data_IF_478923211218
#
_entry.id   IF_478923211218
#
_cell.length_a   1.000
_cell.length_b   1.000
_cell.length_c   1.000
_cell.angle_alpha   90.00
_cell.angle_beta   90.00
_cell.angle_gamma   90.00
#
_symmetry.space_group_name_H-M   'P 1'
#
loop_
_entity.id
_entity.type
_entity.pdbx_description
1 polymer ?
#
# COMPACT_ATOMS: atom_id res chain seq x y z
N UNK A 1 -3.88 3.43 -25.63
CA UNK A 1 -3.07 2.90 -24.95
C UNK A 1 -3.64 1.96 -23.85
N UNK A 2 -3.99 0.65 -23.47
CA UNK A 2 -4.68 0.23 -22.49
C UNK A 2 -3.40 -0.89 -22.06
N UNK A 3 -2.51 -1.13 -22.28
CA UNK A 3 -1.40 -1.95 -21.94
C UNK A 3 -0.04 -1.00 -20.21
N UNK A 4 -0.33 0.16 -20.73
CA UNK A 4 0.97 1.04 -19.51
C UNK A 4 0.47 0.16 -18.45
N UNK A 5 -1.16 1.17 -17.80
CA UNK A 5 -1.17 1.10 -15.91
C UNK A 5 -0.99 -0.51 -15.79
N UNK A 6 -1.10 -1.82 -16.07
CA UNK A 6 -1.20 -3.08 -15.61
C UNK A 6 0.51 -2.84 -15.69
N UNK A 7 1.03 -2.82 -16.42
CA UNK A 7 2.44 -3.06 -16.42
C UNK A 7 3.24 -2.31 -15.92
N UNK A 8 2.61 -1.02 -15.17
CA UNK A 8 3.02 -0.16 -14.51
C UNK A 8 2.53 -0.68 -12.67
N UNK A 9 1.67 -1.59 -12.48
CA UNK A 9 1.36 -1.85 -11.64
C UNK A 9 2.44 -3.13 -10.69
N UNK A 10 2.65 -3.84 -12.22
CA UNK A 10 3.35 -5.23 -12.33
C UNK A 10 5.22 -4.99 -11.83
N UNK A 11 5.39 -3.59 -12.18
CA UNK A 11 6.30 -2.81 -12.06
C UNK A 11 7.22 -2.77 -10.50
N UNK A 12 5.85 -2.12 -10.18
CA UNK A 12 5.49 -1.54 -8.68
C UNK A 12 5.58 -3.19 -7.39
N UNK A 13 4.96 -3.78 -8.50
CA UNK A 13 4.85 -4.90 -7.68
C UNK A 13 6.13 -5.50 -7.25
N UNK A 14 7.12 -6.24 -8.30
CA UNK A 14 8.28 -6.28 -8.40
C UNK A 14 9.16 -5.59 -7.52
N UNK A 15 8.97 -4.16 -7.45
CA UNK A 15 9.47 -3.55 -6.76
C UNK A 15 9.65 -3.69 -4.83
N UNK A 16 7.65 -4.10 -4.97
CA UNK A 16 7.85 -4.54 -3.58
C UNK A 16 7.91 -5.73 -2.75
N UNK A 17 8.21 -6.62 -3.79
CA UNK A 17 8.47 -7.88 -3.40
C UNK A 17 9.87 -8.05 -3.24
N UNK A 18 10.74 -7.45 -3.71
CA UNK A 18 12.33 -6.78 -3.85
C UNK A 18 12.32 -6.16 -2.63
N UNK A 19 11.52 -5.50 -1.97
CA UNK A 19 11.04 -4.65 -0.47
C UNK A 19 11.31 -5.69 0.70
N UNK A 20 10.23 -6.49 0.45
CA UNK A 20 9.74 -7.56 1.47
C UNK A 20 11.04 -8.68 1.50
N UNK A 21 11.44 -9.24 0.55
CA UNK A 21 12.75 -9.60 0.35
C UNK A 21 13.83 -9.10 1.97
N UNK A 22 13.85 -8.13 1.11
CA UNK A 22 15.30 -7.32 2.22
C UNK A 22 14.46 -6.85 3.66
N UNK A 23 13.39 -6.94 4.08
CA UNK A 23 13.03 -6.78 5.62
C UNK A 23 12.94 -8.40 5.98
N UNK A 24 12.65 -9.57 4.98
CA UNK A 24 12.93 -10.54 5.93
C UNK A 24 12.13 -10.89 6.91
N UNK A 25 11.00 -9.90 7.49
CA UNK A 25 10.27 -10.09 8.83
C UNK A 25 8.44 -10.89 8.13
N UNK A 26 8.54 -11.03 6.89
CA UNK A 26 7.56 -12.49 6.53
C UNK A 26 6.54 -11.39 6.34
N UNK A 27 6.91 -9.50 6.18
CA UNK A 27 5.74 -9.35 5.24
C UNK A 27 5.99 -9.38 3.48
N UNK A 28 4.51 -8.92 3.06
CA UNK A 28 4.54 -9.74 1.82
C UNK A 28 3.67 -8.52 1.35
N UNK A 29 4.25 -7.64 0.13
CA UNK A 29 3.55 -6.57 -0.17
C UNK A 29 3.21 -6.77 -1.61
N UNK A 30 2.03 -5.92 -2.17
CA UNK A 30 2.04 -6.52 -3.82
C UNK A 30 1.03 -5.57 -3.93
N UNK A 31 1.07 -5.40 -5.27
CA UNK A 31 0.50 -3.89 -6.09
C UNK A 31 -0.63 -4.32 -7.16
N UNK A 32 -1.55 -3.76 -7.02
CA UNK A 32 -2.36 -4.06 -8.46
C UNK A 32 -2.94 -3.31 -8.70
N UNK A 33 -3.18 -2.97 -10.03
CA UNK A 33 -4.05 -1.82 -10.27
C UNK A 33 -6.04 -2.04 -10.95
N UNK A 34 -6.52 -0.88 -10.02
CA UNK A 34 -8.12 -0.65 -9.53
C UNK A 34 -8.42 -0.81 -11.08
N UNK A 35 -8.55 0.27 -11.90
CA UNK A 35 -8.73 0.80 -13.07
C UNK A 35 -9.06 2.33 -13.27
N UNK A 36 -9.37 2.55 -14.27
CA UNK A 36 -9.28 4.05 -14.84
C UNK A 36 -10.39 4.82 -14.32
N UNK A 37 -10.14 5.07 -12.86
CA UNK A 37 -10.48 6.08 -11.73
C UNK A 37 -9.66 6.49 -10.81
N UNK A 38 -10.11 7.43 -10.23
CA UNK A 38 -9.19 8.33 -9.15
C UNK A 38 -9.65 7.58 -7.68
N UNK A 39 -8.19 7.34 -7.19
CA UNK A 39 -8.19 6.77 -5.70
C UNK A 39 -8.94 6.85 -4.91
N UNK A 40 -9.95 7.93 -4.99
CA UNK A 40 -11.34 8.59 -4.00
C UNK A 40 -12.40 7.79 -4.25
N UNK A 41 -12.73 7.22 -5.69
CA UNK A 41 -14.18 6.39 -6.54
C UNK A 41 -13.43 4.68 -6.10
N UNK A 42 -12.35 4.21 -6.15
CA UNK A 42 -12.06 3.00 -6.35
C UNK A 42 -12.48 2.35 -5.05
N UNK A 43 -12.98 3.04 -4.14
CA UNK A 43 -13.21 1.84 -2.98
C UNK A 43 -13.82 0.26 -3.52
N UNK A 44 -15.04 0.30 -4.51
CA UNK A 44 -15.81 -0.47 -4.97
C UNK A 44 -14.54 -1.55 -5.79
N UNK A 45 -13.63 -1.37 -6.44
CA UNK A 45 -12.55 -1.74 -7.33
C UNK A 45 -11.83 -2.51 -6.38
N UNK A 46 -11.48 -1.95 -5.11
CA UNK A 46 -10.73 -2.31 -4.21
C UNK A 46 -10.95 -3.47 -3.21
N UNK A 47 -12.47 -3.20 -2.87
CA UNK A 47 -12.89 -4.60 -2.20
C UNK A 47 -13.30 -5.47 -3.18
N UNK A 48 -13.35 -5.72 -4.58
CA UNK A 48 -13.23 -6.50 -5.66
C UNK A 48 -11.73 -7.39 -5.49
N UNK A 49 -11.03 -6.19 -5.85
CA UNK A 49 -9.40 -6.80 -5.92
C UNK A 49 -8.67 -7.01 -5.13
N UNK A 50 -9.34 -7.06 -3.69
CA UNK A 50 -8.91 -7.82 -2.21
C UNK A 50 -9.65 -9.08 -1.71
N UNK A 51 -10.95 -8.73 -2.46
CA UNK A 51 -12.07 -9.88 -1.84
C UNK A 51 -12.64 -9.82 -0.21
N UNK A 52 -12.72 -8.35 0.07
CA UNK A 52 -13.14 -7.71 1.00
C UNK A 52 -14.59 -7.44 1.29
N UNK A 53 -14.98 -7.70 2.41
CA UNK A 53 -16.44 -7.12 2.25
C UNK A 53 -16.62 -5.58 2.51
N UNK A 54 -17.39 -4.65 2.16
CA UNK A 54 -17.16 -3.36 2.35
C UNK A 54 -17.57 -2.40 3.17
N UNK A 55 -18.33 -3.60 4.27
CA UNK A 55 -19.01 -3.22 5.60
C UNK A 55 -18.39 -2.27 6.49
N UNK A 56 -18.54 -1.08 6.64
CA UNK A 56 -17.29 -0.45 7.87
C UNK A 56 -16.25 -0.52 7.67
N UNK A 57 -16.16 0.02 6.21
CA UNK A 57 -14.96 0.35 5.43
C UNK A 57 -15.13 1.70 4.66
N UNK A 58 -13.72 2.28 4.73
CA UNK A 58 -14.19 3.60 3.61
C UNK A 58 -11.96 3.83 3.53
N UNK A 59 -12.25 4.70 2.56
CA UNK A 59 -11.28 5.36 1.99
C UNK A 59 -11.21 6.82 2.41
N UNK A 60 -10.54 6.97 3.04
CA UNK A 60 -9.40 8.36 3.55
C UNK A 60 -8.32 9.28 3.18
N UNK A 61 -7.97 9.94 2.97
CA UNK A 61 -7.06 10.96 2.53
C UNK A 61 -5.59 10.69 3.46
N UNK A 62 -4.84 10.11 3.04
CA UNK A 62 -3.59 9.48 4.06
C UNK A 62 -3.79 10.69 4.99
N UNK A 63 -3.80 12.20 5.05
CA UNK A 63 -3.25 13.17 5.68
C UNK A 63 -4.76 13.40 6.81
N UNK A 64 -5.56 12.56 6.47
CA UNK A 64 -6.53 13.06 7.19
C UNK A 64 -6.74 11.46 8.38
N UNK A 65 -5.71 10.77 8.15
CA UNK A 65 -5.95 9.42 9.03
C UNK A 65 -5.14 9.91 10.27
N UNK A 66 -5.72 9.89 11.09
CA UNK A 66 -4.98 9.84 12.75
C UNK A 66 -4.64 8.37 12.78
N UNK A 67 -3.38 8.27 12.89
CA UNK A 67 -2.70 7.15 12.84
C UNK A 67 -1.69 7.01 14.29
N UNK A 68 -1.48 6.26 15.25
CA UNK A 68 -0.75 6.15 16.30
C UNK A 68 0.08 5.06 16.33
N UNK A 69 0.97 4.88 15.75
CA UNK A 69 2.08 3.63 15.49
C UNK A 69 2.97 2.84 14.10
N UNK A 70 3.50 2.37 13.83
CA UNK A 70 4.22 1.77 12.95
C UNK A 70 3.25 1.41 11.88
N UNK A 71 3.49 1.75 10.56
CA UNK A 71 2.71 1.90 9.63
C UNK A 71 1.52 2.17 9.41
N UNK A 72 2.06 3.81 9.80
CA UNK A 72 1.12 4.72 9.21
C UNK A 72 0.90 5.94 8.52
N UNK A 73 1.87 5.66 7.42
CA UNK A 73 2.39 5.72 5.85
C UNK A 73 3.28 5.38 5.51
N UNK A 74 3.06 5.36 3.94
CA UNK A 74 3.52 3.89 3.05
C UNK A 74 4.99 3.80 3.13
N UNK A 75 5.60 5.28 3.46
CA UNK A 75 7.22 5.19 3.94
C UNK A 75 7.56 4.36 5.43
N UNK A 76 7.01 3.89 6.54
CA UNK A 76 7.33 3.75 7.79
C UNK A 76 7.33 2.40 7.09
N UNK A 77 5.85 2.09 6.57
CA UNK A 77 5.10 0.59 6.00
C UNK A 77 6.42 -0.31 5.03
N UNK A 78 7.15 0.33 3.89
CA UNK A 78 7.97 0.05 3.36
C UNK A 78 9.22 -0.20 4.26
N UNK A 79 9.70 0.80 4.82
CA UNK A 79 11.09 1.03 5.92
C UNK A 79 11.37 0.28 7.10
N UNK A 80 10.19 0.30 7.74
CA UNK A 80 10.21 -0.34 9.36
C UNK A 80 10.06 -2.19 9.32
N UNK A 81 10.74 -3.21 9.76
CA UNK A 81 10.20 -4.81 10.25
C UNK A 81 9.34 -4.40 11.48
N UNK A 82 8.65 -5.09 10.80
CA UNK A 82 6.97 -5.68 11.21
C UNK A 82 7.62 -6.49 12.38
N UNK A 83 8.17 -7.45 12.13
CA UNK A 83 8.78 -8.34 12.62
C UNK A 83 9.97 -8.78 12.93
N UNK A 84 11.16 -7.58 13.66
CA UNK A 84 12.31 -7.57 13.69
C UNK A 84 12.79 -8.70 14.48
N UNK A 85 13.75 -9.83 13.99
CA UNK A 85 14.14 -11.22 14.32
C UNK A 85 15.27 -11.07 15.37
N UNK A 86 15.46 -9.63 15.49
CA UNK A 86 17.25 -9.25 15.81
C UNK A 86 17.09 -7.97 16.63
N UNK A 87 17.97 -7.10 17.21
CA UNK A 87 18.36 -6.32 17.50
C UNK A 87 18.63 -4.99 16.63
N UNK A 88 19.16 -5.39 15.66
CA UNK A 88 19.88 -4.83 14.28
C UNK A 88 18.49 -4.62 13.37
N UNK A 89 17.53 -5.80 13.22
CA UNK A 89 16.23 -6.01 12.50
C UNK A 89 15.66 -4.39 12.93
N UNK A 90 15.62 -3.70 13.82
CA UNK A 90 14.60 -2.91 14.80
C UNK A 90 14.95 -1.68 13.98
N UNK A 91 15.98 -1.53 13.40
CA UNK A 91 16.36 -0.60 12.29
C UNK A 91 15.86 -0.83 10.99
N UNK A 92 15.22 0.29 10.67
CA UNK A 92 14.55 0.76 9.67
C UNK A 92 15.28 0.97 8.10
N UNK A 93 15.44 0.17 7.21
CA UNK A 93 15.37 -0.12 6.30
C UNK A 93 16.09 1.63 5.58
N UNK A 94 17.37 1.66 4.77
CA UNK A 94 17.50 2.72 4.08
C UNK A 94 16.28 3.63 3.57
N UNK A 95 16.21 4.66 3.77
CA UNK A 95 15.22 5.79 3.47
C UNK A 95 15.78 5.82 1.88
N UNK A 96 16.55 5.88 1.15
CA UNK A 96 16.93 6.06 0.07
C UNK A 96 16.05 5.37 -0.98
N UNK A 97 15.43 4.29 -0.77
CA UNK A 97 14.44 3.13 -0.68
C UNK A 97 12.93 3.73 -1.00
N UNK A 98 12.61 4.75 -0.09
CA UNK A 98 11.49 5.25 -0.53
C UNK A 98 11.57 6.22 -1.38
N UNK A 99 12.68 7.20 -0.79
CA UNK A 99 12.69 7.80 -1.95
C UNK A 99 13.09 8.03 -3.17
N UNK A 100 13.61 6.83 -3.37
CA UNK A 100 13.44 6.80 -5.05
C UNK A 100 12.21 6.03 -5.77
N UNK A 101 11.47 5.29 -4.44
CA UNK A 101 10.55 5.15 -5.31
C UNK A 101 9.63 5.98 -5.25
N UNK A 102 9.37 7.20 -4.39
CA UNK A 102 8.00 7.80 -4.56
C UNK A 102 8.63 8.69 -6.40
N UNK A 103 9.63 8.96 -6.49
CA UNK A 103 10.18 9.58 -7.45
C UNK A 103 10.01 8.90 -8.75
N UNK A 104 10.25 7.81 -8.64
CA UNK A 104 10.03 6.23 -10.27
C UNK A 104 8.02 6.74 -10.12
N UNK A 105 7.94 6.25 -8.84
CA UNK A 105 6.34 6.67 -9.14
C UNK A 105 5.92 7.83 -9.78
N UNK A 106 5.92 8.87 -9.48
CA UNK A 106 5.79 10.16 -9.91
C UNK A 106 6.12 10.21 -11.91
N UNK A 107 7.12 9.69 -12.00
CA UNK A 107 7.81 9.68 -13.30
C UNK A 107 7.02 9.01 -14.22
N UNK A 108 6.61 7.58 -13.73
CA UNK A 108 5.51 6.59 -14.50
C UNK A 108 4.48 7.12 -14.36
N UNK A 109 3.83 7.76 -13.48
CA UNK A 109 2.25 8.55 -13.46
C UNK A 109 2.38 9.74 -14.32
N UNK A 110 3.13 10.38 -14.12
CA UNK A 110 3.42 11.91 -15.17
C UNK A 110 3.07 12.85 -14.16
N UNK A 111 2.64 12.61 -12.48
CA UNK A 111 2.48 13.61 -11.54
C UNK A 111 2.66 12.59 -10.08
N UNK A 112 2.51 13.31 -8.97
CA UNK A 112 2.57 13.07 -7.87
C UNK A 112 1.32 12.37 -7.72
N UNK A 113 1.05 10.73 -6.97
CA UNK A 113 0.11 10.31 -6.67
C UNK A 113 -0.37 11.06 -5.56
N UNK A 114 -1.92 11.15 -5.74
CA UNK A 114 -2.68 10.85 -4.63
C UNK A 114 -2.92 9.70 -3.43
N UNK A 115 -2.72 10.08 -2.50
CA UNK A 115 -2.96 8.61 -1.44
C UNK A 115 -4.08 8.70 -0.13
N UNK A 116 -4.42 7.55 -0.14
CA UNK A 116 -5.84 7.29 0.55
C UNK A 116 -4.93 5.98 1.20
N UNK A 117 -5.97 6.03 2.59
CA UNK A 117 -5.68 4.75 2.92
C UNK A 117 -7.01 4.13 3.59
N UNK A 118 -7.50 2.58 3.26
CA UNK A 118 -8.20 1.69 3.57
C UNK A 118 -8.38 1.74 5.23
N UNK A 119 -9.61 2.54 6.22
CA UNK A 119 -10.09 2.85 7.62
C UNK A 119 -10.85 1.99 7.87
N UNK A 120 -11.20 1.40 9.03
CA UNK A 120 -12.43 1.21 9.37
C UNK A 120 -12.83 2.13 10.29
N UNK A 121 -14.96 2.45 9.76
CA UNK A 121 -15.22 3.18 10.29
C UNK A 121 -15.46 3.63 11.67
N UNK A 122 -14.89 2.93 12.83
CA UNK A 122 -15.02 2.44 13.80
C UNK A 122 -13.31 2.62 14.59
N UNK A 123 -12.14 3.24 14.12
CA UNK A 123 -10.96 3.29 14.78
C UNK A 123 -10.57 1.89 15.50
N UNK A 124 -11.00 0.44 14.64
CA UNK A 124 -10.29 -0.85 15.51
C UNK A 124 -9.71 -1.17 14.26
N UNK A 125 -8.36 -2.16 14.44
CA UNK A 125 -7.21 -2.74 13.74
C UNK A 125 -7.92 -3.29 12.42
N UNK A 126 -7.41 -2.83 11.35
CA UNK A 126 -8.39 -3.64 10.11
C UNK A 126 -7.58 -5.43 9.88
N UNK A 127 -6.89 -5.79 10.66
CA UNK A 127 -6.46 -7.19 10.48
C UNK A 127 -7.27 -8.17 10.99
N UNK A 128 -8.55 -7.60 11.43
CA UNK A 128 -9.79 -8.82 11.86
C UNK A 128 -10.33 -8.71 11.10
N UNK A 129 -10.97 -8.01 10.24
CA UNK A 129 -11.95 -7.65 9.02
C UNK A 129 -11.10 -8.17 7.82
N UNK A 130 -9.56 -8.03 7.38
CA UNK A 130 -9.33 -8.01 6.42
C UNK A 130 -8.25 -9.55 5.75
N UNK A 131 -8.46 -10.82 7.11
CA UNK A 131 -7.84 -11.79 6.97
C UNK A 131 -6.08 -11.94 6.94
N UNK A 132 -5.72 -12.12 6.17
CA UNK A 132 -4.25 -11.98 6.24
C UNK A 132 -3.50 -10.89 6.03
N UNK A 133 -4.52 -9.59 5.68
CA UNK A 133 -3.94 -8.29 5.00
C UNK A 133 -3.93 -7.45 6.34
N UNK A 134 -3.13 -7.04 6.12
CA UNK A 134 -3.10 -5.83 7.33
C UNK A 134 -3.02 -4.65 7.21
N UNK A 135 -3.13 -4.03 6.40
CA UNK A 135 -2.86 -2.71 5.70
C UNK A 135 -3.17 -2.36 4.15
N UNK A 136 -3.62 -1.53 4.07
CA UNK A 136 -3.78 -1.07 2.47
C UNK A 136 -3.63 0.25 2.12
N UNK A 137 -3.00 0.56 0.78
CA UNK A 137 -2.39 2.18 0.90
C UNK A 137 -3.27 2.38 -1.00
N UNK A 138 -4.36 2.99 -1.23
CA UNK A 138 -4.71 3.23 -2.59
C UNK A 138 -4.23 5.10 -3.16
N UNK A 139 -3.46 4.41 -4.08
CA UNK A 139 -2.69 5.34 -5.11
C UNK A 139 -3.08 5.91 -6.29
N UNK A 140 -2.77 7.23 -6.51
CA UNK A 140 -2.65 6.93 -7.84
C UNK A 140 -3.15 8.38 -8.64
N UNK A 141 -3.89 8.85 -9.82
CA UNK A 141 -3.74 9.87 -10.72
C UNK A 141 -5.57 10.61 -11.02
N UNK A 142 -6.11 11.61 -11.15
CA UNK A 142 -7.52 11.71 -11.33
C UNK A 142 -8.26 10.74 -12.33
N UNK A 143 -6.96 9.84 -13.07
CA UNK A 143 -7.83 9.18 -13.78
C UNK A 143 -7.62 7.53 -13.58
N UNK A 144 -7.02 6.96 -12.72
CA UNK A 144 -6.15 5.47 -12.21
C UNK A 144 -6.04 5.57 -11.10
N UNK A 145 -6.25 4.55 -10.73
CA UNK A 145 -5.93 4.09 -8.97
C UNK A 145 -5.32 2.62 -8.98
N UNK A 146 -4.65 2.48 -8.16
CA UNK A 146 -3.48 1.42 -8.08
C UNK A 146 -3.64 0.89 -6.05
N UNK A 147 -3.76 -0.10 -5.80
CA UNK A 147 -3.55 -0.70 -4.34
C UNK A 147 -2.34 -1.28 -4.29
N UNK A 148 -1.86 -0.95 -2.96
CA UNK A 148 -0.59 -1.62 -2.61
C UNK A 148 -1.07 -2.37 -1.14
N UNK A 149 -1.04 -3.49 -0.74
CA UNK A 149 -0.70 -3.88 0.23
C UNK A 149 -0.25 -4.85 0.97
N UNK A 150 -0.06 -5.34 1.90
CA UNK A 150 0.86 -6.19 3.11
C UNK A 150 -0.09 -7.43 3.38
N UNK A 151 0.24 -8.44 3.64
CA UNK A 151 -0.14 -9.63 3.99
C UNK A 151 1.38 -10.23 4.72
N UNK A 152 0.94 -11.18 5.61
CA UNK A 152 1.85 -11.87 6.09
C UNK A 152 1.52 -13.32 5.68
N UNK A 153 2.64 -14.26 5.75
CA UNK A 153 2.77 -15.86 4.70
C UNK A 153 1.93 -16.10 6.32
N UNK A 154 0.99 -17.06 6.26
CA UNK A 154 0.45 -18.16 7.50
C UNK A 154 1.24 -19.15 7.65
#
# INVERSE_FOLDING_TARGET
MRGDCHSHARLIDGYLLAVSALKGDGSLFGCTYLGALPPQASFDALCRALEIAPDGLRLQPIEAVVCSGALCTPRQWLLERLHPISEADRQPLDARLFDGFERELAELLGSEPHWYQLVSSGQRSLARQLGAIWSVFVFGTECHAYVMHCSWDN
#
